data_IF_624291202300
#
_entry.id   IF_624291202300
#
_cell.length_a   1.000
_cell.length_b   1.000
_cell.length_c   1.000
_cell.angle_alpha   90.00
_cell.angle_beta   90.00
_cell.angle_gamma   90.00
#
_symmetry.space_group_name_H-M   'P 1'
#
loop_
_entity.id
_entity.type
_entity.pdbx_description
1 polymer ?
#
# COMPACT_ATOMS: atom_id res chain seq x y z
N UNK A 1 1.14 23.97 4.04
CA UNK A 1 1.69 24.89 5.35
C UNK A 1 1.00 25.86 5.41
N UNK A 2 0.44 26.47 6.79
CA UNK A 2 -0.33 27.53 7.13
C UNK A 2 0.36 28.31 7.99
N UNK A 3 0.14 29.41 8.02
CA UNK A 3 0.26 30.55 9.51
C UNK A 3 -0.15 30.20 10.64
N UNK A 4 0.67 30.30 11.38
CA UNK A 4 -0.56 29.85 12.79
C UNK A 4 -0.49 30.86 13.81
N UNK A 5 1.01 31.94 13.35
CA UNK A 5 1.02 32.96 14.26
C UNK A 5 1.46 34.16 13.33
N UNK A 6 1.51 35.56 13.43
CA UNK A 6 1.52 36.40 12.91
C UNK A 6 1.61 37.44 13.91
N UNK A 7 2.86 38.01 13.81
CA UNK A 7 2.59 39.27 14.81
C UNK A 7 3.82 40.40 14.16
N UNK A 8 4.36 41.77 14.22
CA UNK A 8 5.30 42.21 14.14
C UNK A 8 6.49 41.85 13.64
N UNK A 9 6.91 40.84 15.33
CA UNK A 9 8.01 40.48 15.35
C UNK A 9 8.31 39.13 15.17
N UNK A 10 6.92 38.11 15.00
CA UNK A 10 6.87 36.82 15.36
C UNK A 10 6.45 36.22 14.10
N UNK A 11 6.16 35.11 13.04
CA UNK A 11 5.67 34.61 12.31
C UNK A 11 6.02 32.86 12.54
N UNK A 12 5.27 32.37 12.69
CA UNK A 12 4.62 30.56 13.00
C UNK A 12 4.21 30.12 11.47
N UNK A 13 5.03 29.04 11.17
CA UNK A 13 4.80 28.35 9.98
C UNK A 13 4.34 27.41 10.25
N UNK A 14 3.31 26.52 9.86
CA UNK A 14 3.11 25.16 10.61
C UNK A 14 2.85 24.65 9.11
N UNK A 15 3.54 23.01 8.79
CA UNK A 15 2.88 22.36 8.33
C UNK A 15 2.50 20.65 8.74
N UNK A 16 1.35 20.12 8.68
CA UNK A 16 0.89 19.22 9.02
C UNK A 16 0.37 17.90 7.44
N UNK A 17 1.20 17.30 7.19
CA UNK A 17 0.63 16.43 6.42
C UNK A 17 -0.56 15.14 6.27
N UNK A 18 -1.00 15.92 6.83
CA UNK A 18 -2.23 14.77 7.23
C UNK A 18 -2.75 13.98 6.00
N UNK A 19 -2.92 14.48 4.74
CA UNK A 19 -3.22 13.54 3.59
C UNK A 19 -2.81 12.58 3.66
N UNK A 20 -0.94 12.87 3.69
CA UNK A 20 -0.11 11.72 3.37
C UNK A 20 0.14 10.50 4.69
N UNK A 21 -0.74 11.22 5.91
CA UNK A 21 -0.93 10.10 6.61
C UNK A 21 -1.95 8.72 6.70
N UNK A 22 -3.25 9.73 5.90
CA UNK A 22 -4.40 9.09 5.47
C UNK A 22 -3.90 8.30 4.22
N UNK A 23 -3.29 8.58 3.47
CA UNK A 23 -3.20 7.71 2.67
C UNK A 23 -2.12 6.75 2.67
N UNK A 24 -0.96 6.53 3.56
CA UNK A 24 -0.39 5.77 4.11
C UNK A 24 -0.74 4.74 4.64
N UNK A 25 -2.07 4.93 5.92
CA UNK A 25 -2.75 4.25 6.50
C UNK A 25 -3.58 3.38 5.74
N UNK A 26 -4.24 4.01 4.90
CA UNK A 26 -5.48 3.22 3.49
C UNK A 26 -4.56 2.15 2.96
N UNK A 27 -3.54 2.56 2.41
CA UNK A 27 -2.63 1.82 1.43
C UNK A 27 -2.12 0.64 2.62
N UNK A 28 -1.62 0.88 3.87
CA UNK A 28 -1.09 -0.30 4.49
C UNK A 28 -2.47 -0.62 4.92
N UNK A 29 -3.37 -0.42 5.29
CA UNK A 29 -4.73 -1.08 5.76
C UNK A 29 -5.62 -2.20 4.83
N UNK A 30 -5.09 -1.21 3.50
CA UNK A 30 -5.37 -2.35 1.92
C UNK A 30 -4.71 -3.76 1.98
N UNK A 31 -3.04 -3.27 2.01
CA UNK A 31 -2.18 -4.60 1.74
C UNK A 31 -2.87 -5.53 2.94
N UNK A 32 -2.93 -4.99 4.50
CA UNK A 32 -3.05 -6.11 5.24
C UNK A 32 -4.28 -7.03 5.04
N UNK A 33 -5.55 -6.09 5.18
CA UNK A 33 -6.48 -6.66 4.58
C UNK A 33 -6.70 -7.93 3.32
N UNK A 34 -6.00 -7.57 2.21
CA UNK A 34 -5.78 -8.50 1.36
C UNK A 34 -5.36 -9.47 1.85
N UNK A 35 -4.05 -9.52 2.52
CA UNK A 35 -3.15 -10.82 2.86
C UNK A 35 -4.18 -11.12 3.94
N UNK A 36 -5.09 -10.98 4.74
CA UNK A 36 -5.95 -11.63 5.60
C UNK A 36 -7.26 -12.38 4.93
N UNK A 37 -7.62 -11.59 4.11
CA UNK A 37 -9.04 -12.46 2.90
C UNK A 37 -8.40 -13.24 2.23
N UNK A 38 -7.20 -13.02 1.06
CA UNK A 38 -6.92 -14.10 0.20
C UNK A 38 -5.38 -15.02 0.35
N UNK A 39 -4.97 -14.13 1.43
CA UNK A 39 -3.95 -15.29 2.07
C UNK A 39 -4.65 -16.43 2.74
N UNK A 40 -5.41 -17.30 1.94
CA UNK A 40 -5.31 -18.97 2.28
C UNK A 40 -4.79 -19.86 1.41
N UNK A 41 -4.77 -20.93 2.23
CA UNK A 41 -4.61 -22.42 1.57
C UNK A 41 -5.57 -23.37 1.31
N UNK A 42 -5.79 -23.57 -0.05
CA UNK A 42 -7.55 -24.82 -0.22
C UNK A 42 -6.62 -25.65 -0.72
N UNK A 43 -6.84 -26.84 0.57
CA UNK A 43 -6.35 -28.80 0.51
C UNK A 43 -7.47 -28.95 -0.03
N UNK A 44 -7.41 -29.93 -0.86
CA UNK A 44 -8.97 -30.78 -1.15
C UNK A 44 -7.68 -32.60 -0.77
N UNK A 45 -8.80 -32.95 -0.12
CA UNK A 45 -7.87 -34.51 0.15
C UNK A 45 -9.39 -35.13 0.02
N UNK A 46 -9.28 -36.15 -0.97
CA UNK A 46 -10.14 -37.43 -1.33
C UNK A 46 -9.11 -38.68 -1.09
N UNK A 47 -10.10 -39.31 -0.01
CA UNK A 47 -9.54 -40.98 0.13
C UNK A 47 -10.89 -42.11 -0.64
N UNK A 48 -10.10 -43.06 -1.60
CA UNK A 48 -11.31 -43.71 -1.50
C UNK A 48 -11.46 -45.04 -0.69
N UNK A 49 -12.55 -44.87 -0.11
CA UNK A 49 -12.59 -46.01 1.29
C UNK A 49 -13.62 -47.17 0.83
N UNK A 50 -14.32 -46.99 -0.48
CA UNK A 50 -14.94 -48.76 -1.12
C UNK A 50 -14.52 -47.81 -2.92
N UNK A 51 -14.77 -48.88 -3.74
CA UNK A 51 -14.82 -48.85 -4.62
C UNK A 51 -16.01 -48.18 -5.89
N UNK A 52 -16.57 -47.56 -5.23
CA UNK A 52 -18.00 -46.69 -5.17
C UNK A 52 -18.31 -45.27 -4.48
N UNK A 53 -17.37 -45.19 -3.35
CA UNK A 53 -17.26 -43.81 -2.65
C UNK A 53 -16.11 -43.49 -2.24
N UNK A 54 -15.67 -42.11 -2.75
CA UNK A 54 -14.85 -41.39 -2.68
C UNK A 54 -15.47 -40.48 -1.28
N UNK A 55 -15.04 -40.05 -0.40
CA UNK A 55 -14.92 -39.13 0.80
C UNK A 55 -13.85 -38.39 0.31
N UNK A 56 -14.33 -37.06 -0.27
CA UNK A 56 -13.30 -36.15 -0.47
C UNK A 56 -13.86 -34.31 0.14
N UNK A 57 -12.67 -34.20 0.94
CA UNK A 57 -12.40 -32.97 1.97
C UNK A 57 -12.16 -31.66 1.21
N UNK A 58 -12.64 -30.81 1.16
CA UNK A 58 -12.39 -29.51 1.06
C UNK A 58 -11.83 -28.86 2.37
N UNK A 59 -10.80 -28.28 2.21
CA UNK A 59 -10.25 -27.63 3.99
C UNK A 59 -9.78 -26.44 3.07
N UNK A 60 -10.57 -24.92 3.60
CA UNK A 60 -9.79 -23.59 3.50
C UNK A 60 -9.06 -23.16 4.74
N UNK A 61 -7.58 -22.57 4.65
CA UNK A 61 -7.23 -22.10 5.56
C UNK A 61 -7.00 -21.04 5.50
N UNK A 62 -6.94 -20.19 6.06
CA UNK A 62 -6.03 -18.71 6.18
C UNK A 62 -5.88 -18.12 7.22
N UNK A 63 -5.15 -16.74 7.71
CA UNK A 63 -4.50 -15.99 8.62
C UNK A 63 -5.70 -16.10 9.73
N UNK A 64 -7.24 -15.78 9.76
CA UNK A 64 -8.19 -15.15 10.19
C UNK A 64 -8.57 -16.76 11.09
N UNK A 65 -8.49 -17.73 10.82
CA UNK A 65 -8.20 -19.04 11.79
C UNK A 65 -10.20 -19.82 11.61
N UNK A 66 -10.71 -19.20 10.83
CA UNK A 66 -12.01 -19.15 10.45
C UNK A 66 -12.62 -20.07 9.46
N UNK A 67 -12.89 -21.50 10.40
CA UNK A 67 -13.71 -22.78 10.01
C UNK A 67 -12.53 -23.40 8.22
N UNK A 68 -12.44 -24.54 8.60
CA UNK A 68 -12.19 -25.21 7.18
C UNK A 68 -13.91 -25.48 6.86
N UNK A 69 -14.44 -24.65 6.01
CA UNK A 69 -15.63 -25.89 5.21
C UNK A 69 -15.36 -26.96 5.36
N UNK A 70 -15.72 -28.02 6.23
CA UNK A 70 -15.52 -29.35 5.48
C UNK A 70 -16.75 -29.58 4.52
N UNK A 71 -16.61 -29.28 3.56
CA UNK A 71 -17.68 -29.96 2.37
C UNK A 71 -17.77 -31.60 2.15
N UNK A 72 -18.54 -32.46 2.69
CA UNK A 72 -18.43 -33.65 2.17
C UNK A 72 -18.41 -33.87 0.68
N UNK A 73 -17.80 -34.13 -0.15
CA UNK A 73 -17.63 -33.94 -1.62
C UNK A 73 -18.28 -35.27 -2.01
N UNK A 74 -19.12 -35.63 -1.51
CA UNK A 74 -19.75 -37.43 -1.82
C UNK A 74 -20.46 -37.39 -3.16
N UNK A 75 -20.11 -36.49 -4.23
CA UNK A 75 -20.88 -36.80 -5.29
C UNK A 75 -19.50 -36.13 -6.38
N UNK A 76 -18.33 -35.84 -6.08
CA UNK A 76 -17.57 -35.07 -7.28
C UNK A 76 -17.41 -35.77 -8.38
N UNK A 77 -18.27 -35.31 -9.44
CA UNK A 77 -18.05 -36.33 -11.06
C UNK A 77 -16.83 -35.71 -11.59
N UNK A 78 -16.67 -34.35 -11.22
CA UNK A 78 -15.32 -33.91 -12.53
C UNK A 78 -15.07 -32.51 -11.92
N UNK A 79 -13.95 -32.16 -12.46
CA UNK A 79 -13.24 -30.63 -12.24
C UNK A 79 -13.64 -29.86 -13.63
N UNK A 80 -13.58 -28.64 -13.78
CA UNK A 80 -13.46 -27.52 -14.85
C UNK A 80 -12.92 -26.35 -14.75
N UNK A 81 -12.09 -25.93 -15.80
CA UNK A 81 -11.69 -24.23 -15.54
C UNK A 81 -13.09 -23.36 -16.17
N UNK A 82 -13.14 -22.77 -14.81
CA UNK A 82 -14.53 -21.14 -15.18
C UNK A 82 -13.50 -19.97 -15.43
N UNK A 83 -14.08 -19.63 -16.58
CA UNK A 83 -13.25 -18.21 -17.05
C UNK A 83 -14.06 -16.78 -17.13
N UNK A 84 -13.97 -15.42 -16.87
CA UNK A 84 -14.40 -14.41 -16.48
C UNK A 84 -13.41 -13.99 -17.76
N UNK A 85 -14.67 -13.64 -18.50
CA UNK A 85 -13.69 -12.25 -18.94
C UNK A 85 -13.79 -10.48 -19.35
N UNK A 86 -12.90 -10.19 -19.01
CA UNK A 86 -13.29 -8.33 -18.70
C UNK A 86 -12.21 -7.99 -20.17
N UNK A 87 -12.75 -6.24 -19.47
CA UNK A 87 -11.52 -5.48 -20.86
C UNK A 87 -10.34 -5.83 -20.61
N UNK A 88 -9.38 -6.11 -19.40
CA UNK A 88 -8.66 -6.07 -19.32
C UNK A 88 -7.67 -7.28 -19.15
N UNK A 89 -8.49 -8.50 -19.54
CA UNK A 89 -7.98 -9.68 -19.95
C UNK A 89 -9.22 -10.88 -19.45
N UNK A 90 -8.31 -12.03 -19.36
CA UNK A 90 -9.64 -13.38 -18.60
C UNK A 90 -9.04 -13.98 -17.62
N UNK A 91 -9.21 -14.21 -16.66
CA UNK A 91 -9.21 -14.44 -15.47
C UNK A 91 -9.93 -16.20 -14.89
N UNK A 92 -9.57 -16.93 -14.26
CA UNK A 92 -9.57 -18.42 -14.33
C UNK A 92 -9.90 -18.82 -13.03
N UNK A 93 -10.76 -20.07 -12.53
CA UNK A 93 -10.92 -20.60 -11.43
C UNK A 93 -10.82 -21.65 -11.45
N UNK A 94 -10.27 -22.93 -10.59
CA UNK A 94 -11.03 -24.05 -10.49
C UNK A 94 -12.38 -24.41 -9.86
N UNK A 95 -13.39 -25.07 -10.53
CA UNK A 95 -14.44 -25.42 -10.12
C UNK A 95 -14.75 -27.15 -9.92
N UNK A 96 -15.09 -27.61 -8.98
CA UNK A 96 -15.94 -28.59 -8.49
C UNK A 96 -17.23 -28.99 -9.35
N UNK A 97 -17.28 -29.56 -9.96
CA UNK A 97 -18.70 -30.08 -10.22
C UNK A 97 -19.16 -31.46 -9.67
N UNK A 98 -20.29 -31.18 -8.94
CA UNK A 98 -20.69 -32.48 -8.52
C UNK A 98 -22.07 -32.65 -8.50
N UNK A 99 -22.73 -33.73 -7.78
CA UNK A 99 -24.31 -34.12 -7.93
C UNK A 99 -24.96 -33.19 -7.35
N UNK A 100 -24.93 -32.00 -6.78
CA UNK A 100 -25.48 -31.06 -6.02
C UNK A 100 -25.13 -29.54 -6.21
N UNK A 101 -24.24 -29.74 -7.61
CA UNK A 101 -23.79 -28.27 -8.36
C UNK A 101 -22.76 -28.30 -8.24
N UNK A 102 -22.06 -26.83 -8.50
CA UNK A 102 -20.76 -26.79 -8.27
C UNK A 102 -20.15 -25.66 -7.42
N UNK A 103 -19.28 -26.00 -7.05
CA UNK A 103 -18.76 -25.85 -6.04
C UNK A 103 -16.96 -25.02 -6.54
N UNK A 104 -16.72 -23.85 -5.92
CA UNK A 104 -15.59 -23.34 -6.38
C UNK A 104 -14.15 -24.27 -5.96
N UNK A 105 -13.12 -24.33 -6.29
CA UNK A 105 -12.48 -24.09 -5.76
C UNK A 105 -11.36 -23.45 -4.90
N UNK A 106 -11.78 -21.96 -5.34
CA UNK A 106 -10.99 -20.98 -5.29
C UNK A 106 -12.17 -19.47 -5.59
N UNK A 107 -12.63 -18.96 -4.25
CA UNK A 107 -13.31 -18.00 -4.19
C UNK A 107 -12.93 -16.75 -5.00
N UNK A 108 -12.21 -16.77 -5.44
CA UNK A 108 -11.56 -15.65 -6.84
C UNK A 108 -11.24 -16.16 -7.90
N UNK A 109 -11.00 -15.48 -9.32
CA UNK A 109 -10.14 -15.85 -10.25
C UNK A 109 -8.99 -15.37 -10.51
N UNK A 110 -7.82 -15.83 -10.82
CA UNK A 110 -6.58 -15.23 -11.03
C UNK A 110 -6.51 -15.77 -12.35
N UNK A 111 -5.22 -15.06 -13.14
CA UNK A 111 -4.66 -15.49 -13.83
C UNK A 111 -3.93 -17.04 -13.83
N UNK A 112 -3.59 -17.38 -14.59
CA UNK A 112 -2.27 -18.78 -15.00
C UNK A 112 -3.53 -19.59 -15.96
N UNK A 113 -4.12 -20.01 -16.99
CA UNK A 113 -5.20 -20.91 -17.15
C UNK A 113 -4.20 -22.08 -16.81
N UNK A 114 -3.27 -22.44 -17.62
CA UNK A 114 -2.58 -23.56 -17.79
C UNK A 114 -2.52 -24.15 -16.35
N UNK A 115 -2.39 -23.85 -15.12
CA UNK A 115 -1.67 -24.47 -13.94
C UNK A 115 -3.22 -25.05 -13.54
N UNK A 116 -4.33 -24.44 -13.76
CA UNK A 116 -5.53 -24.26 -13.32
C UNK A 116 -6.31 -25.24 -14.09
N UNK A 117 -5.86 -25.57 -15.40
CA UNK A 117 -6.15 -26.76 -16.59
C UNK A 117 -5.58 -28.05 -15.52
N UNK A 118 -4.08 -28.19 -15.51
CA UNK A 118 -3.15 -28.82 -15.10
C UNK A 118 -3.81 -29.73 -13.62
N UNK A 119 -4.71 -28.83 -12.78
CA UNK A 119 -4.78 -29.26 -11.47
C UNK A 119 -6.67 -29.66 -11.75
N UNK A 120 -7.21 -29.33 -12.74
CA UNK A 120 -8.65 -30.21 -13.39
C UNK A 120 -8.44 -31.03 -13.96
N UNK A 121 -7.41 -31.94 -14.95
CA UNK A 121 -6.85 -32.66 -15.22
C UNK A 121 -6.52 -33.71 -14.35
N UNK A 122 -5.68 -33.64 -13.20
CA UNK A 122 -5.08 -34.20 -12.32
C UNK A 122 -6.37 -34.76 -11.43
N UNK A 123 -7.70 -34.23 -11.20
CA UNK A 123 -8.51 -34.14 -10.58
C UNK A 123 -9.64 -35.25 -11.27
N UNK A 124 -10.05 -34.70 -12.60
CA UNK A 124 -10.78 -35.81 -13.72
C UNK A 124 -9.81 -37.39 -13.63
N UNK A 125 -8.86 -37.37 -13.99
CA UNK A 125 -7.78 -38.35 -13.93
C UNK A 125 -7.68 -39.15 -12.73
N UNK A 126 -7.84 -38.87 -11.28
CA UNK A 126 -8.01 -39.39 -10.47
C UNK A 126 -8.86 -40.25 -10.08
N UNK A 127 -10.30 -39.25 -10.89
CA UNK A 127 -11.60 -39.85 -10.94
C UNK A 127 -11.87 -41.01 -11.78
N UNK A 128 -11.10 -41.43 -12.84
CA UNK A 128 -11.20 -41.90 -13.83
C UNK A 128 -10.34 -43.36 -13.37
N UNK A 129 -9.24 -43.24 -13.00
CA UNK A 129 -8.47 -44.14 -12.64
C UNK A 129 -8.29 -45.24 -11.10
N UNK A 130 -9.09 -45.79 -11.17
CA UNK A 130 -9.03 -46.78 -10.30
C UNK A 130 -7.90 -47.23 -9.37
N UNK A 131 -6.51 -47.19 -9.80
CA UNK A 131 -5.30 -47.44 -8.91
C UNK A 131 -4.81 -46.33 -7.57
N UNK A 132 -5.45 -45.48 -7.84
CA UNK A 132 -4.92 -43.95 -7.26
C UNK A 132 -6.14 -44.29 -5.79
N UNK A 133 -5.30 -44.77 -4.77
CA UNK A 133 -6.04 -44.99 -3.33
C UNK A 133 -6.35 -43.24 -2.52
N UNK A 134 -5.87 -42.54 -3.00
CA UNK A 134 -6.01 -40.78 -2.23
C UNK A 134 -5.13 -39.90 -3.50
N UNK A 135 -5.63 -38.57 -2.94
CA UNK A 135 -5.44 -37.53 -3.93
C UNK A 135 -5.33 -35.91 -2.74
N UNK A 136 -4.20 -35.70 -2.69
CA UNK A 136 -3.86 -34.34 -2.12
C UNK A 136 -3.36 -33.28 -2.84
N UNK A 137 -4.54 -32.13 -2.91
CA UNK A 137 -3.55 -31.44 -3.96
C UNK A 137 -3.70 -30.32 -3.05
N UNK A 138 -2.76 -29.29 -3.07
CA UNK A 138 -2.53 -28.05 -2.22
C UNK A 138 -2.15 -27.10 -3.01
N UNK A 139 -3.31 -25.79 -3.10
CA UNK A 139 -2.92 -24.63 -3.74
C UNK A 139 -2.81 -23.50 -2.18
N UNK A 140 -1.51 -22.99 -2.45
CA UNK A 140 -1.16 -22.12 -1.45
C UNK A 140 -0.97 -20.90 -1.88
N UNK A 141 -2.23 -19.71 -1.96
CA UNK A 141 -1.79 -18.79 -2.79
C UNK A 141 -1.34 -17.74 -1.26
N UNK A 142 -0.68 -17.97 0.10
CA UNK A 142 -0.46 -17.40 1.37
C UNK A 142 0.76 -16.87 0.82
N UNK A 143 1.70 -17.09 0.04
CA UNK A 143 3.06 -16.80 -0.39
C UNK A 143 3.26 -15.80 -1.48
N UNK A 144 2.52 -16.21 -2.03
CA UNK A 144 1.78 -14.68 -3.52
C UNK A 144 1.36 -13.00 -2.97
N UNK A 145 0.36 -13.53 -2.02
CA UNK A 145 -0.66 -12.75 -1.23
C UNK A 145 0.52 -12.16 -0.27
N UNK A 146 0.84 -12.62 0.69
CA UNK A 146 2.48 -12.07 1.69
C UNK A 146 2.88 -10.82 0.89
N UNK A 147 4.09 -11.78 -0.69
CA UNK A 147 4.70 -11.10 -1.14
C UNK A 147 4.00 -9.54 -1.93
N UNK A 148 2.49 -9.78 -2.10
CA UNK A 148 2.54 -8.51 -2.70
C UNK A 148 1.77 -7.62 -1.73
N UNK A 149 0.87 -8.03 -0.65
CA UNK A 149 0.47 -7.43 0.30
C UNK A 149 1.01 -6.70 1.36
N UNK A 150 2.37 -7.12 1.40
CA UNK A 150 3.55 -6.59 1.88
C UNK A 150 4.21 -5.52 1.23
N UNK A 151 4.30 -5.29 0.03
CA UNK A 151 4.44 -4.30 -0.59
C UNK A 151 4.11 -2.79 -0.51
N UNK A 152 2.62 -3.34 -0.69
CA UNK A 152 1.72 -2.44 -0.18
C UNK A 152 1.61 -1.88 1.54
N UNK A 153 2.00 -2.74 2.43
CA UNK A 153 2.34 -2.41 3.53
C UNK A 153 3.53 -1.41 3.80
N UNK A 154 4.57 -1.80 3.14
CA UNK A 154 6.15 -1.45 2.91
C UNK A 154 5.85 0.22 2.10
N UNK A 155 5.31 0.18 1.29
CA UNK A 155 5.01 1.16 0.96
C UNK A 155 4.22 2.45 1.41
N UNK A 156 3.22 2.32 2.08
CA UNK A 156 2.23 3.03 2.84
C UNK A 156 2.77 3.26 4.18
N UNK A 157 3.64 2.44 4.72
CA UNK A 157 5.02 2.73 6.37
C UNK A 157 5.39 3.62 5.94
N UNK A 158 6.73 3.38 4.58
CA UNK A 158 7.52 3.88 3.85
C UNK A 158 7.12 5.82 3.22
N UNK A 159 6.08 5.90 3.05
CA UNK A 159 5.64 7.40 2.96
C UNK A 159 5.15 8.17 3.94
N UNK A 160 4.48 7.14 5.00
CA UNK A 160 4.35 7.86 6.09
C UNK A 160 5.38 8.44 7.38
N UNK A 161 6.51 7.35 7.37
CA UNK A 161 7.25 7.62 7.96
C UNK A 161 8.38 8.55 7.16
N UNK A 162 8.75 8.61 5.84
CA UNK A 162 9.39 9.11 5.11
C UNK A 162 9.28 10.85 4.55
N UNK A 163 8.27 11.22 4.69
CA UNK A 163 7.26 12.50 4.37
C UNK A 163 6.17 13.23 5.01
N UNK A 164 6.16 12.30 6.38
CA UNK A 164 5.20 12.59 7.35
C UNK A 164 5.56 13.46 8.41
N UNK A 165 6.65 13.84 8.04
CA UNK A 165 7.32 15.14 9.22
C UNK A 165 6.68 16.29 9.32
N UNK A 166 6.31 16.80 10.48
CA UNK A 166 5.01 17.57 11.16
C UNK A 166 6.36 18.84 10.87
N UNK A 167 6.36 20.15 9.98
CA UNK A 167 7.37 21.12 10.46
C UNK A 167 6.73 22.48 10.90
N UNK A 168 7.91 22.92 11.65
CA UNK A 168 7.34 23.84 12.47
C UNK A 168 8.55 24.83 12.43
N UNK A 169 8.30 26.08 11.50
CA UNK A 169 9.13 26.91 11.59
C UNK A 169 8.99 28.16 12.01
N UNK A 170 9.46 28.99 13.12
CA UNK A 170 9.62 29.76 13.86
C UNK A 170 10.48 31.16 13.77
N UNK A 171 9.84 32.42 13.37
CA UNK A 171 10.63 33.34 13.03
C UNK A 171 10.59 34.24 14.21
N UNK A 172 11.58 34.51 14.34
CA UNK A 172 11.72 35.82 15.35
C UNK A 172 12.67 36.96 15.21
N UNK A 173 11.73 38.50 15.03
CA UNK A 173 13.06 39.10 14.66
C UNK A 173 13.59 39.99 15.64
N UNK A 174 13.03 39.66 17.10
CA UNK A 174 13.70 40.43 17.95
C UNK A 174 14.99 39.70 18.65
N UNK A 175 14.64 38.85 18.65
CA UNK A 175 15.86 37.58 18.63
C UNK A 175 16.88 37.40 17.41
N UNK A 176 15.89 37.60 16.47
CA UNK A 176 17.03 37.13 15.53
C UNK A 176 17.36 36.03 15.15
N UNK A 177 16.03 35.40 15.37
CA UNK A 177 16.20 33.72 15.55
C UNK A 177 15.07 33.16 14.43
N UNK A 178 15.60 32.53 13.80
CA UNK A 178 15.37 31.47 12.92
C UNK A 178 15.28 29.70 13.17
N UNK A 179 14.20 29.13 14.04
CA UNK A 179 13.95 27.64 14.39
C UNK A 179 13.06 26.92 13.61
N UNK A 180 13.84 26.18 12.61
CA UNK A 180 12.85 24.82 12.23
C UNK A 180 13.14 23.53 12.56
N UNK A 181 11.93 23.51 13.54
CA UNK A 181 11.31 22.02 13.81
C UNK A 181 11.25 20.94 12.95
N UNK A 182 11.31 19.86 12.77
CA UNK A 182 10.65 18.95 12.19
C UNK A 182 10.59 17.46 13.00
N UNK A 183 9.35 17.09 13.44
CA UNK A 183 8.72 16.02 14.03
C UNK A 183 8.49 14.89 13.33
N UNK A 184 9.18 13.95 12.95
CA UNK A 184 9.48 12.64 12.56
C UNK A 184 8.87 11.37 13.14
N UNK A 185 8.66 10.21 12.75
CA UNK A 185 8.10 9.27 13.46
C UNK A 185 9.14 8.42 14.58
N UNK A 186 10.76 8.48 13.58
CA UNK A 186 11.88 8.55 13.87
C UNK A 186 12.60 9.32 14.87
N UNK A 187 11.95 10.52 15.06
CA UNK A 187 12.73 11.79 16.04
C UNK A 187 12.21 13.54 15.74
N UNK A 188 12.93 13.70 16.19
CA UNK A 188 12.71 15.60 16.24
C UNK A 188 13.85 15.80 15.68
N UNK A 189 14.35 17.00 14.73
CA UNK A 189 15.18 17.82 13.92
C UNK A 189 15.21 18.82 14.61
N UNK A 190 15.79 19.91 15.23
CA UNK A 190 15.94 21.01 15.42
C UNK A 190 17.03 21.68 14.75
N UNK A 191 16.99 22.73 13.75
CA UNK A 191 17.70 23.54 13.02
C UNK A 191 17.22 25.30 13.56
N UNK A 192 18.10 25.93 14.45
CA UNK A 192 18.67 27.08 14.49
C UNK A 192 19.49 28.01 13.60
N UNK A 193 19.20 29.17 13.06
CA UNK A 193 20.08 29.65 12.50
C UNK A 193 19.42 31.03 12.52
N UNK A 194 20.00 32.14 11.93
CA UNK A 194 19.90 33.68 12.26
C UNK A 194 19.06 34.09 10.79
N UNK A 195 18.12 35.02 11.33
CA UNK A 195 17.30 35.63 10.01
C UNK A 195 17.90 36.77 9.19
N UNK A 196 19.20 37.24 9.70
CA UNK A 196 19.61 38.23 9.20
C UNK A 196 20.69 37.65 7.72
N UNK A 197 20.87 36.20 8.07
CA UNK A 197 21.79 35.52 7.13
C UNK A 197 20.57 34.99 6.16
N UNK A 198 19.54 35.36 5.67
CA UNK A 198 18.90 35.17 4.65
C UNK A 198 18.89 36.49 3.67
N UNK A 199 19.05 36.08 2.66
CA UNK A 199 19.32 36.80 1.29
C UNK A 199 18.20 36.49 0.61
N UNK A 200 17.63 35.62 0.64
CA UNK A 200 16.31 35.79 -0.36
C UNK A 200 14.70 33.96 0.25
N UNK A 201 13.98 34.43 -0.76
CA UNK A 201 13.07 33.14 -0.21
C UNK A 201 12.63 33.03 -1.67
N UNK A 202 12.78 31.50 -1.97
CA UNK A 202 12.45 30.50 -3.19
C UNK A 202 11.45 29.75 -3.33
N UNK A 203 10.59 29.81 -4.03
CA UNK A 203 10.03 28.75 -4.87
C UNK A 203 11.07 27.48 -5.80
N UNK A 204 11.41 26.54 -5.45
CA UNK A 204 12.17 25.53 -5.90
C UNK A 204 11.23 24.94 -6.92
N UNK A 205 11.54 24.55 -8.16
CA UNK A 205 10.24 23.60 -9.00
C UNK A 205 11.06 22.04 -9.59
N UNK A 206 10.72 21.33 -9.40
CA UNK A 206 10.88 20.14 -9.71
C UNK A 206 10.31 19.73 -10.98
N UNK A 207 10.74 19.23 -12.16
CA UNK A 207 10.30 18.88 -13.71
C UNK A 207 10.31 17.37 -13.85
N UNK A 208 9.44 16.65 -14.00
CA UNK A 208 9.44 14.95 -14.45
C UNK A 208 8.56 15.05 -15.46
N UNK A 209 8.59 13.79 -16.19
CA UNK A 209 7.28 13.62 -16.84
C UNK A 209 6.24 13.67 -16.47
N UNK A 210 5.79 13.74 -15.46
CA UNK A 210 4.33 13.60 -14.80
C UNK A 210 3.79 15.16 -14.55
N UNK A 211 5.09 16.25 -14.44
CA UNK A 211 4.55 17.22 -14.15
C UNK A 211 5.68 18.07 -13.29
N UNK A 212 5.03 19.34 -12.85
CA UNK A 212 5.86 19.92 -11.92
C UNK A 212 5.38 19.93 -10.05
N UNK A 213 6.74 19.74 -9.76
CA UNK A 213 6.15 19.72 -8.14
C UNK A 213 7.34 21.10 -7.59
N UNK A 214 6.46 21.40 -6.10
CA UNK A 214 6.96 22.73 -5.45
C UNK A 214 7.33 22.56 -4.49
N UNK A 215 8.62 23.30 -4.16
CA UNK A 215 8.65 23.54 -2.44
C UNK A 215 9.20 24.71 -2.24
N UNK A 216 9.20 25.43 -0.93
CA UNK A 216 9.92 26.55 -0.76
C UNK A 216 11.22 26.91 0.18
N UNK A 217 12.08 27.19 -0.12
CA UNK A 217 13.18 27.12 0.44
C UNK A 217 14.10 28.70 0.57
N UNK A 218 14.63 28.77 1.74
CA UNK A 218 14.97 30.17 2.31
C UNK A 218 16.53 29.82 2.03
N UNK A 219 17.42 30.86 1.19
CA UNK A 219 19.06 31.42 0.65
C UNK A 219 19.28 32.13 1.70
N UNK A 220 20.84 31.47 2.10
CA UNK A 220 21.69 31.97 3.36
C UNK A 220 23.02 31.97 2.54
N UNK A 221 23.40 33.41 3.10
CA UNK A 221 24.51 34.20 2.27
C UNK A 221 25.75 33.40 2.82
N UNK A 222 25.87 33.09 4.20
CA UNK A 222 26.66 32.24 4.61
C UNK A 222 26.81 30.54 4.61
N UNK A 223 27.10 29.71 4.69
CA UNK A 223 26.96 28.20 5.01
C UNK A 223 26.23 27.35 4.26
N UNK A 224 25.39 26.19 4.52
CA UNK A 224 24.26 26.03 3.66
C UNK A 224 23.43 26.87 2.97
N UNK A 225 23.37 27.15 1.55
CA UNK A 225 22.68 28.31 1.13
C UNK A 225 21.34 27.78 0.67
N UNK A 226 21.06 26.64 0.58
CA UNK A 226 19.47 26.21 0.50
C UNK A 226 19.12 25.15 1.57
N UNK A 227 17.78 25.95 2.45
CA UNK A 227 17.47 24.98 3.60
C UNK A 227 16.14 25.48 3.03
N UNK A 228 15.62 24.25 2.69
CA UNK A 228 13.94 24.04 2.21
C UNK A 228 13.41 23.86 3.75
N UNK A 229 12.02 24.47 3.89
CA UNK A 229 10.80 24.10 4.36
C UNK A 229 10.83 23.14 4.79
N UNK A 230 10.30 22.08 3.18
CA UNK A 230 10.11 21.00 3.64
C UNK A 230 10.73 19.81 3.02
N UNK A 231 10.73 18.59 3.38
CA UNK A 231 12.05 17.73 2.86
C UNK A 231 11.46 17.22 1.18
N UNK A 232 10.32 17.23 0.88
CA UNK A 232 9.82 16.91 -0.35
C UNK A 232 9.00 18.28 -1.21
N UNK A 233 9.16 17.78 -2.62
CA UNK A 233 8.51 18.65 -3.63
C UNK A 233 6.89 18.11 -3.63
N UNK A 234 6.25 18.99 -3.64
CA UNK A 234 3.78 18.80 -3.29
C UNK A 234 3.43 19.37 -4.60
N UNK A 235 2.71 19.35 -5.22
CA UNK A 235 1.73 20.48 -6.32
C UNK A 235 1.20 21.48 -5.37
N UNK A 236 0.96 22.03 -6.55
CA UNK A 236 0.33 23.70 -5.69
C UNK A 236 1.18 24.87 -5.81
N UNK A 237 1.77 25.18 -7.11
CA UNK A 237 2.42 26.39 -6.86
C UNK A 237 2.50 27.33 -6.54
N UNK A 238 0.89 28.05 -6.55
CA UNK A 238 0.46 29.17 -6.32
C UNK A 238 -0.03 29.22 -4.56
N UNK A 239 -0.20 27.74 -4.10
CA UNK A 239 -0.01 28.02 -2.48
C UNK A 239 1.62 28.38 -1.87
N UNK A 240 2.52 27.55 -2.62
CA UNK A 240 3.76 28.04 -2.12
C UNK A 240 3.97 29.21 -2.04
N UNK A 241 3.78 29.76 -3.69
CA UNK A 241 4.15 31.39 -3.56
C UNK A 241 3.77 32.18 -3.21
N UNK A 242 2.19 32.17 -2.56
CA UNK A 242 1.64 32.82 -1.38
C UNK A 242 2.69 32.56 -0.23
N UNK A 243 2.56 31.17 0.14
CA UNK A 243 3.68 31.58 1.71
C UNK A 243 4.97 32.21 1.41
N UNK A 244 5.52 32.09 0.36
CA UNK A 244 7.31 32.51 -0.13
C UNK A 244 7.16 34.36 -0.12
N UNK A 245 5.86 34.81 -0.78
CA UNK A 245 5.42 36.28 -0.63
C UNK A 245 5.69 36.81 0.82
N UNK A 246 4.89 36.07 1.79
CA UNK A 246 4.85 36.09 2.96
C UNK A 246 5.63 36.57 3.53
N UNK A 247 6.80 35.36 3.66
CA UNK A 247 8.02 35.24 3.96
C UNK A 247 8.43 36.80 3.45
N UNK A 248 8.62 36.65 2.25
CA UNK A 248 9.56 38.09 1.78
C UNK A 248 9.13 38.85 2.82
N UNK A 249 7.30 39.66 2.75
CA UNK A 249 6.93 40.53 3.28
C UNK A 249 7.49 40.83 4.74
N UNK A 250 7.47 39.85 5.66
CA UNK A 250 8.45 39.94 6.92
C UNK A 250 9.28 39.75 6.98
N UNK A 251 10.50 39.45 6.39
CA UNK A 251 11.68 39.56 6.68
C UNK A 251 12.22 41.32 5.53
N UNK A 252 10.68 41.36 5.55
CA UNK A 252 11.81 42.83 4.40
C UNK A 252 12.58 42.55 3.63
N UNK A 253 12.20 41.40 2.63
CA UNK A 253 13.24 40.97 1.26
C UNK A 253 12.36 41.55 0.40
N UNK A 254 13.37 42.20 -0.77
CA UNK A 254 12.91 42.88 -1.93
C UNK A 254 12.82 41.92 -3.22
#
# INVERSE_FOLDING_TARGET
>A
MKVVKKTPNQLTLLHRPIWLWLFGLIFAGAGLAAIATFGKVVTLNCNRTAPVQSNCQLKAAGLLGLAAQETALDSLQSAKVERSSSSDGDTFRVVLVTNQGEVPFTDYYSSGENGKQEIATQISTFLSSPQASSLTLQQDDRWFMFMFGSVFVIAGLAVAIGMGEIVVCEFDRSSDSLMLKRHGLLGTKVSERRIHEIEAVRVEESRDSDGSTYRVSLVFTVGDRLLPLTSYYSSGRHSKQAIADQLRKFLQLN
#
